data_IF_133967227519
#
_entry.id   IF_133967227519
#
_cell.length_a   1.000
_cell.length_b   1.000
_cell.length_c   1.000
_cell.angle_alpha   90.00
_cell.angle_beta   90.00
_cell.angle_gamma   90.00
#
_symmetry.space_group_name_H-M   'P 1'
#
loop_
_entity.id
_entity.type
_entity.pdbx_description
1 polymer ?
#
# COMPACT_ATOMS: atom_id res chain seq x y z
N UNK A 1 21.01 -5.20 -5.20
CA UNK A 1 22.12 -4.73 -5.48
C UNK A 1 22.39 -4.08 -6.42
N UNK A 2 22.90 -3.09 -6.25
CA UNK A 2 23.46 -1.45 -7.69
C UNK A 2 24.24 -2.70 -8.56
N UNK A 3 23.90 -2.57 -9.69
CA UNK A 3 24.24 -2.49 -11.06
C UNK A 3 24.67 -1.45 -12.20
N UNK A 4 26.16 -2.03 -12.36
CA UNK A 4 26.27 -0.90 -13.93
C UNK A 4 25.81 -1.72 -15.26
N UNK A 5 25.52 -0.32 -15.83
CA UNK A 5 25.41 -0.09 -17.91
C UNK A 5 25.46 0.28 -18.28
N UNK A 6 25.19 0.28 -19.59
CA UNK A 6 25.77 1.70 -20.63
C UNK A 6 24.21 1.70 -21.76
N UNK A 7 24.12 3.03 -22.05
CA UNK A 7 22.86 3.83 -22.84
C UNK A 7 23.99 3.71 -23.78
N UNK A 8 25.07 3.21 -24.94
CA UNK A 8 25.69 3.35 -25.60
C UNK A 8 26.08 3.43 -27.24
N UNK A 9 24.34 3.64 -27.26
CA UNK A 9 24.18 3.97 -28.74
C UNK A 9 22.92 4.67 -29.33
N UNK A 10 23.00 5.50 -29.96
CA UNK A 10 21.70 6.38 -30.19
C UNK A 10 20.65 5.10 -30.52
N UNK A 11 19.13 5.58 -29.69
CA UNK A 11 18.60 4.38 -29.23
C UNK A 11 18.06 3.59 -29.01
N UNK A 12 19.53 3.26 -27.92
CA UNK A 12 19.55 1.81 -26.81
C UNK A 12 18.65 1.81 -25.80
N UNK A 13 18.35 0.85 -25.39
CA UNK A 13 17.29 0.74 -24.51
C UNK A 13 17.67 -0.45 -23.75
N UNK A 14 17.72 -0.41 -22.46
CA UNK A 14 17.79 -1.58 -21.60
C UNK A 14 16.62 -1.71 -20.71
N UNK A 15 16.07 -3.27 -20.28
CA UNK A 15 15.30 -3.61 -19.81
C UNK A 15 15.33 -4.79 -19.05
N UNK A 16 14.88 -4.31 -17.65
CA UNK A 16 15.22 -4.81 -16.74
C UNK A 16 13.77 -5.99 -16.03
N UNK A 17 14.24 -6.86 -16.36
CA UNK A 17 12.77 -7.76 -15.52
C UNK A 17 12.54 -7.90 -14.16
N UNK A 18 11.39 -7.78 -13.56
CA UNK A 18 11.03 -7.25 -11.85
C UNK A 18 9.67 -8.92 -12.10
N UNK A 19 10.31 -9.67 -10.88
CA UNK A 19 8.87 -10.71 -11.09
C UNK A 19 8.65 -10.38 -9.40
N UNK A 20 6.92 -9.80 -9.91
CA UNK A 20 6.69 -9.25 -8.99
C UNK A 20 5.51 -11.13 -8.12
N UNK A 21 5.04 -11.52 -7.12
CA UNK A 21 4.57 -12.29 -6.46
C UNK A 21 3.59 -12.21 -5.56
N UNK A 22 3.08 -10.79 -5.52
CA UNK A 22 1.62 -10.23 -4.72
C UNK A 22 2.32 -8.99 -4.68
N UNK A 23 1.11 -8.42 -4.02
CA UNK A 23 1.12 -6.61 -4.05
C UNK A 23 2.44 -6.35 -3.46
N UNK A 24 3.19 -5.34 -4.56
CA UNK A 24 4.33 -5.12 -3.94
C UNK A 24 4.63 -3.59 -4.12
N UNK A 25 5.70 -2.87 -4.02
CA UNK A 25 6.43 -1.55 -4.55
C UNK A 25 7.32 -1.70 -5.46
N UNK A 26 7.74 -1.29 -6.35
CA UNK A 26 9.04 -1.26 -6.95
C UNK A 26 9.36 -0.25 -6.84
N UNK A 27 10.63 0.19 -6.33
CA UNK A 27 11.83 1.62 -6.08
C UNK A 27 12.71 1.23 -6.81
N UNK A 28 13.11 2.28 -7.99
CA UNK A 28 14.18 2.24 -8.79
C UNK A 28 14.60 3.46 -8.44
N UNK A 29 16.49 3.29 -8.28
CA UNK A 29 17.20 4.37 -8.12
C UNK A 29 18.39 4.31 -8.87
N UNK A 30 18.55 4.98 -10.09
CA UNK A 30 20.09 5.85 -11.04
C UNK A 30 20.38 7.19 -10.79
N UNK A 31 21.72 6.96 -10.75
CA UNK A 31 22.58 8.25 -11.58
C UNK A 31 22.12 8.45 -13.45
N UNK A 32 22.49 9.15 -13.56
CA UNK A 32 22.49 9.71 -15.18
C UNK A 32 23.69 10.15 -15.80
N UNK A 33 24.50 9.68 -16.32
CA UNK A 33 25.36 10.21 -16.75
C UNK A 33 25.54 11.05 -17.91
N UNK A 34 24.42 10.80 -18.33
CA UNK A 34 23.80 11.59 -19.63
C UNK A 34 22.49 11.99 -19.33
N UNK A 35 21.76 12.61 -20.83
CA UNK A 35 19.96 12.83 -19.97
C UNK A 35 19.41 11.57 -20.12
N UNK A 36 19.14 10.87 -19.65
CA UNK A 36 18.00 9.63 -19.41
C UNK A 36 16.85 9.50 -19.34
N UNK A 37 15.47 8.95 -19.93
CA UNK A 37 14.14 8.58 -19.18
C UNK A 37 14.38 7.49 -18.66
N UNK A 38 14.18 6.65 -17.59
CA UNK A 38 13.64 5.80 -16.62
C UNK A 38 11.87 5.62 -16.44
N UNK A 39 11.82 4.18 -16.70
CA UNK A 39 10.21 4.05 -15.79
C UNK A 39 10.15 2.61 -15.91
N UNK A 40 8.73 2.80 -15.13
CA UNK A 40 8.35 1.29 -14.89
C UNK A 40 7.39 0.61 -15.88
N UNK A 41 7.06 -0.46 -16.54
CA UNK A 41 6.49 -0.99 -17.40
C UNK A 41 5.54 -2.04 -16.93
N UNK A 42 4.55 -2.39 -16.92
CA UNK A 42 3.29 -3.03 -16.90
C UNK A 42 3.92 -4.58 -17.34
N UNK A 43 3.66 -5.33 -17.46
CA UNK A 43 3.75 -7.02 -17.98
C UNK A 43 3.62 -7.33 -18.84
N UNK A 44 2.73 -6.14 -19.99
CA UNK A 44 2.90 -6.31 -21.22
C UNK A 44 4.10 -5.73 -21.98
N UNK A 45 4.73 -4.94 -21.43
CA UNK A 45 6.17 -4.60 -21.59
C UNK A 45 6.37 -3.21 -22.79
N UNK A 46 4.78 -3.02 -23.02
CA UNK A 46 4.38 -1.37 -23.41
C UNK A 46 4.17 -0.50 -23.10
N UNK A 47 3.29 -0.22 -21.71
CA UNK A 47 2.37 0.50 -21.23
C UNK A 47 3.58 0.68 -19.82
N UNK A 48 3.86 2.35 -20.16
CA UNK A 48 4.02 2.89 -18.71
C UNK A 48 3.34 3.15 -17.57
N UNK A 49 3.96 2.60 -16.68
CA UNK A 49 3.10 2.73 -15.02
C UNK A 49 3.60 4.24 -14.19
N UNK A 50 4.83 4.26 -14.39
CA UNK A 50 5.48 5.45 -14.06
C UNK A 50 6.66 6.24 -14.53
N UNK A 51 6.92 7.33 -15.15
CA UNK A 51 8.28 7.20 -15.55
C UNK A 51 8.68 8.71 -15.88
N UNK A 52 9.94 9.41 -15.73
CA UNK A 52 9.82 10.62 -16.22
C UNK A 52 11.72 10.68 -16.87
N UNK A 53 11.91 11.85 -17.32
CA UNK A 53 13.51 12.42 -17.36
C UNK A 53 14.13 12.21 -15.80
N UNK A 54 13.18 12.65 -14.89
CA UNK A 54 13.92 12.62 -13.79
C UNK A 54 14.94 13.64 -13.09
N UNK A 55 15.04 14.79 -14.38
CA UNK A 55 15.79 16.14 -14.30
C UNK A 55 17.03 16.01 -15.42
N UNK A 56 18.22 16.53 -15.19
CA UNK A 56 19.08 16.63 -16.10
C UNK A 56 20.58 15.88 -15.56
N UNK A 57 21.64 15.77 -16.66
CA UNK A 57 22.29 15.22 -16.66
C UNK A 57 23.19 15.18 -15.09
N UNK A 58 23.94 14.31 -14.37
CA UNK A 58 24.44 14.46 -12.94
C UNK A 58 23.60 14.71 -11.99
N UNK A 59 21.87 14.23 -12.38
CA UNK A 59 21.05 14.09 -11.37
C UNK A 59 20.86 13.01 -10.57
N UNK A 60 20.60 12.25 -9.48
CA UNK A 60 19.84 11.31 -9.58
C UNK A 60 18.42 10.59 -9.61
N UNK A 61 18.45 9.49 -10.12
CA UNK A 61 17.02 9.29 -10.99
C UNK A 61 16.10 8.61 -9.69
N UNK A 62 14.85 8.75 -9.21
CA UNK A 62 14.21 7.56 -8.36
C UNK A 62 12.79 7.67 -9.08
N UNK A 63 11.74 6.82 -9.32
CA UNK A 63 10.72 6.12 -9.13
C UNK A 63 10.15 5.41 -8.78
N UNK A 64 9.42 5.27 -8.00
CA UNK A 64 8.66 4.37 -7.28
C UNK A 64 6.92 4.18 -7.53
N UNK A 65 6.70 2.78 -7.77
CA UNK A 65 5.26 2.34 -8.06
C UNK A 65 4.74 1.39 -7.24
N UNK A 66 3.48 1.35 -7.12
CA UNK A 66 2.89 0.17 -6.44
C UNK A 66 1.96 -0.67 -7.18
N UNK A 67 1.97 -1.89 -7.38
CA UNK A 67 1.98 -3.19 -8.32
C UNK A 67 0.65 -4.28 -7.32
N UNK A 68 -0.13 -4.45 -8.02
CA UNK A 68 -0.58 -5.43 -6.74
C UNK A 68 -1.25 -6.69 -7.23
N UNK A 69 -0.75 -6.96 -8.87
CA UNK A 69 -0.82 -8.21 -9.69
C UNK A 69 0.57 -8.86 -9.59
N UNK A 70 0.58 -10.02 -9.55
CA UNK A 70 1.17 -11.28 -9.90
C UNK A 70 1.89 -11.09 -11.13
N UNK A 71 3.20 -10.73 -11.88
CA UNK A 71 3.45 -10.56 -12.96
C UNK A 71 5.00 -10.40 -13.06
N UNK A 72 5.78 -10.33 -14.34
CA UNK A 72 7.24 -9.90 -14.84
C UNK A 72 6.81 -8.22 -15.49
N UNK A 73 7.04 -7.48 -14.50
CA UNK A 73 7.18 -6.08 -14.87
C UNK A 73 8.35 -5.90 -15.03
N UNK A 74 8.61 -4.58 -15.77
CA UNK A 74 10.03 -3.92 -16.80
C UNK A 74 10.41 -2.79 -16.26
N UNK A 75 11.67 -2.58 -15.89
CA UNK A 75 12.14 -1.13 -15.43
C UNK A 75 13.11 -1.04 -17.17
N UNK A 76 12.71 0.29 -17.13
CA UNK A 76 13.43 0.60 -18.69
C UNK A 76 13.94 1.67 -18.58
N UNK A 77 15.24 1.70 -19.01
CA UNK A 77 16.06 2.94 -19.33
C UNK A 77 16.81 3.40 -20.66
N UNK A 78 16.30 4.39 -20.85
CA UNK A 78 16.62 4.94 -22.38
C UNK A 78 17.50 6.09 -22.59
N UNK A 79 18.11 7.13 -23.51
CA UNK A 79 17.99 7.72 -23.59
C UNK A 79 17.17 9.03 -23.67
N UNK A 80 17.06 10.10 -23.02
CA UNK A 80 15.61 11.22 -23.01
C UNK A 80 15.16 11.23 -24.69
N UNK A 81 16.03 11.44 -25.58
CA UNK A 81 16.09 11.20 -27.35
C UNK A 81 17.26 10.71 -27.95
N UNK A 82 17.22 10.14 -28.89
CA UNK A 82 18.63 9.48 -29.87
C UNK A 82 20.03 9.88 -29.38
N UNK A 83 19.69 11.11 -29.07
CA UNK A 83 21.47 12.20 -29.03
C UNK A 83 21.77 11.94 -27.58
N UNK A 84 21.08 11.34 -26.78
CA UNK A 84 21.65 10.73 -25.33
C UNK A 84 21.99 9.54 -25.23
N UNK A 85 23.35 9.70 -25.13
CA UNK A 85 24.00 8.13 -25.10
C UNK A 85 25.29 8.54 -24.19
N UNK A 86 26.12 7.76 -24.02
CA UNK A 86 27.06 7.40 -22.91
C UNK A 86 27.79 5.86 -22.87
N UNK A 87 29.10 5.78 -23.45
CA UNK A 87 29.49 4.77 -23.81
C UNK A 87 31.12 4.87 -23.14
N UNK A 88 30.82 5.95 -22.30
CA UNK A 88 32.53 5.86 -21.61
C UNK A 88 32.14 5.94 -19.80
N UNK A 89 31.00 6.17 -19.24
CA UNK A 89 30.50 6.43 -18.26
C UNK A 89 28.93 5.46 -17.82
N UNK A 90 29.17 4.16 -17.42
CA UNK A 90 27.88 3.47 -17.16
C UNK A 90 27.32 4.63 -16.49
N UNK A 91 25.60 3.93 -15.91
CA UNK A 91 24.95 4.52 -15.07
C UNK A 91 25.44 3.38 -13.89
N UNK A 92 24.80 3.31 -12.94
CA UNK A 92 24.47 2.56 -11.66
C UNK A 92 22.65 2.80 -11.41
N UNK A 93 22.61 2.07 -11.71
CA UNK A 93 21.15 1.73 -11.09
C UNK A 93 20.76 0.20 -10.22
N UNK A 94 19.70 0.59 -9.02
CA UNK A 94 19.55 0.06 -7.78
C UNK A 94 17.55 -0.59 -8.01
N UNK A 95 16.81 -1.62 -8.34
CA UNK A 95 15.72 -1.98 -8.22
C UNK A 95 15.90 -2.57 -6.96
N UNK A 96 14.43 -2.17 -6.24
CA UNK A 96 14.25 -3.18 -5.03
C UNK A 96 12.93 -3.35 -5.17
N UNK A 97 12.41 -4.50 -4.86
CA UNK A 97 10.95 -4.58 -4.85
C UNK A 97 11.05 -5.08 -3.52
N UNK A 98 9.43 -4.02 -2.52
CA UNK A 98 9.22 -4.09 -1.14
C UNK A 98 7.64 -4.59 -1.24
N UNK A 99 7.49 -6.34 -0.65
CA UNK A 99 6.45 -6.90 -0.97
C UNK A 99 5.16 -6.10 0.42
N UNK A 100 4.20 -6.16 0.08
CA UNK A 100 3.20 -6.10 1.25
C UNK A 100 3.89 -6.49 2.66
N UNK A 101 3.07 -6.30 4.05
CA UNK A 101 3.29 -6.90 5.16
C UNK A 101 2.11 -8.05 4.79
N UNK A 102 2.86 -9.01 5.50
CA UNK A 102 1.80 -9.99 5.05
C UNK A 102 0.64 -9.97 7.08
N UNK A 103 -0.79 -9.54 6.23
CA UNK A 103 -1.39 -9.67 7.22
C UNK A 103 -2.11 -11.04 7.68
N UNK A 104 -1.91 -11.57 9.44
CA UNK A 104 -1.86 -12.90 9.97
C UNK A 104 -3.65 -12.57 9.78
N UNK A 105 -4.12 -12.05 10.04
CA UNK A 105 -5.84 -12.25 10.44
C UNK A 105 -6.16 -11.93 8.62
N UNK A 106 -5.98 -12.52 7.43
CA UNK A 106 -6.29 -12.86 6.45
C UNK A 106 -6.40 -14.48 6.53
N UNK A 107 -7.55 -14.85 5.61
CA UNK A 107 -8.60 -13.65 4.87
C UNK A 107 -9.99 -13.12 5.98
N UNK A 108 -10.03 -11.68 6.07
CA UNK A 108 -11.27 -11.35 6.49
C UNK A 108 -11.77 -9.91 5.80
N UNK A 109 -11.92 -10.44 4.63
CA UNK A 109 -12.73 -8.98 3.98
C UNK A 109 -14.05 -9.32 3.63
N UNK A 110 -14.88 -9.86 4.66
CA UNK A 110 -16.39 -9.72 5.13
C UNK A 110 -16.65 -10.69 6.16
N UNK A 111 -18.08 -9.94 6.36
CA UNK A 111 -18.61 -10.49 7.99
C UNK A 111 -18.32 -12.21 7.81
N UNK A 112 -18.44 -13.02 6.69
CA UNK A 112 -18.66 -13.79 7.13
C UNK A 112 -17.13 -14.46 7.68
N UNK A 113 -15.97 -13.73 7.08
CA UNK A 113 -15.01 -14.25 7.41
C UNK A 113 -13.99 -13.54 8.83
N UNK A 114 -14.61 -12.46 9.54
CA UNK A 114 -14.58 -11.81 9.84
C UNK A 114 -13.68 -12.57 10.97
N UNK A 115 -12.95 -11.79 12.05
CA UNK A 115 -12.22 -12.33 13.44
C UNK A 115 -12.52 -11.90 14.27
N UNK A 116 -12.50 -12.77 14.93
CA UNK A 116 -12.78 -12.17 16.60
C UNK A 116 -11.67 -11.45 17.55
N UNK A 117 -12.57 -10.05 18.36
CA UNK A 117 -11.80 -9.35 18.76
C UNK A 117 -11.84 -9.97 20.15
N UNK A 118 -11.16 -9.76 21.35
CA UNK A 118 -11.33 -10.06 23.03
C UNK A 118 -11.27 -7.88 23.37
N UNK A 119 -12.15 -7.78 23.81
CA UNK A 119 -12.66 -6.18 23.83
C UNK A 119 -10.95 -6.17 25.29
N UNK A 120 -10.58 -5.17 25.24
CA UNK A 120 -9.38 -5.05 25.82
C UNK A 120 -8.12 -4.83 25.18
N UNK A 121 -8.12 -5.78 24.25
CA UNK A 121 -7.02 -6.47 23.67
C UNK A 121 -6.70 -5.24 22.14
N UNK A 122 -5.71 -5.14 21.97
CA UNK A 122 -5.11 -4.53 20.26
C UNK A 122 -5.37 -5.88 19.75
N UNK A 123 -5.52 -5.60 18.29
CA UNK A 123 -5.17 -6.85 17.47
C UNK A 123 -4.73 -5.50 16.09
N UNK A 124 -4.24 -6.22 15.41
CA UNK A 124 -3.53 -5.19 14.15
C UNK A 124 -3.84 -5.94 12.79
N UNK A 125 -3.37 -5.01 11.78
CA UNK A 125 -4.10 -5.66 10.41
C UNK A 125 -3.23 -4.70 9.46
N UNK A 126 -3.36 -5.11 7.59
CA UNK A 126 -2.90 -4.53 6.76
C UNK A 126 -3.25 -4.42 5.97
N UNK A 127 -3.53 -2.86 5.66
CA UNK A 127 -4.40 -2.67 4.21
C UNK A 127 -3.97 -2.76 3.14
N UNK A 128 -3.26 -3.59 2.57
CA UNK A 128 -2.21 -3.52 1.13
C UNK A 128 -2.74 -3.01 -0.06
N UNK A 129 -4.20 -2.96 -0.54
CA UNK A 129 -4.65 -2.76 -1.31
C UNK A 129 -6.12 -1.73 -1.22
N UNK A 130 -6.36 -0.85 -2.29
CA UNK A 130 -7.78 0.20 -2.21
C UNK A 130 -8.56 -0.81 -2.05
N UNK A 131 -9.19 -2.46 -2.59
CA UNK A 131 -10.12 -2.70 -1.89
C UNK A 131 -10.02 -3.63 -1.02
N UNK A 132 -9.49 -3.73 -0.23
CA UNK A 132 -8.91 -4.79 1.20
C UNK A 132 -10.05 -4.00 2.20
N UNK A 133 -10.67 -4.86 3.09
CA UNK A 133 -11.40 -4.35 4.28
C UNK A 133 -11.07 -5.48 5.06
N UNK A 134 -10.70 -4.87 6.06
CA UNK A 134 -10.63 -5.88 7.47
C UNK A 134 -12.02 -6.09 8.45
N UNK A 135 -12.44 -6.89 8.40
CA UNK A 135 -13.39 -7.21 9.60
C UNK A 135 -13.45 -7.96 10.58
N UNK A 136 -13.43 -7.32 11.83
CA UNK A 136 -13.10 -7.79 12.94
C UNK A 136 -14.80 -7.91 13.76
N UNK A 137 -14.90 -9.12 14.50
CA UNK A 137 -16.34 -9.02 15.18
C UNK A 137 -16.37 -9.42 16.93
N UNK A 138 -17.08 -8.32 17.82
CA UNK A 138 -16.64 -8.34 19.14
C UNK A 138 -18.67 -8.63 19.89
N UNK A 139 -18.80 -8.60 20.76
CA UNK A 139 -20.14 -9.33 21.86
C UNK A 139 -20.07 -7.79 22.96
N UNK A 140 -20.87 -6.94 22.40
CA UNK A 140 -20.83 -5.57 23.49
C UNK A 140 -20.97 -6.43 24.59
N UNK A 141 -20.37 -5.67 25.65
CA UNK A 141 -20.48 -5.66 27.19
C UNK A 141 -22.26 -5.17 27.59
N UNK A 142 -22.24 -6.17 28.79
CA UNK A 142 -23.41 -6.01 29.35
C UNK A 142 -24.17 -4.32 29.42
N UNK A 143 -23.23 -3.25 29.79
CA UNK A 143 -23.66 -1.90 29.82
C UNK A 143 -23.29 -1.32 28.21
N UNK A 144 -23.82 -2.15 27.09
CA UNK A 144 -23.47 -1.37 25.77
C UNK A 144 -22.78 -0.51 25.10
N UNK A 145 -21.82 -0.28 26.34
CA UNK A 145 -20.66 1.56 26.03
C UNK A 145 -19.67 0.84 25.64
N UNK A 146 -19.16 1.26 24.22
CA UNK A 146 -18.09 0.75 24.17
C UNK A 146 -16.68 2.14 23.39
N UNK A 147 -15.43 2.32 23.56
CA UNK A 147 -14.84 3.00 23.27
C UNK A 147 -13.84 2.24 21.72
N UNK A 148 -13.66 2.69 20.53
CA UNK A 148 -13.17 2.11 19.31
C UNK A 148 -12.17 2.67 19.36
N UNK A 149 -10.87 2.16 19.40
CA UNK A 149 -9.70 3.43 18.58
C UNK A 149 -8.49 2.77 17.67
N UNK A 150 -8.30 3.45 16.38
CA UNK A 150 -7.59 2.63 15.65
C UNK A 150 -6.29 3.24 14.92
N UNK A 151 -5.27 2.92 14.83
CA UNK A 151 -4.24 3.87 14.23
C UNK A 151 -4.45 4.11 12.73
N UNK A 152 -3.72 4.61 12.41
CA UNK A 152 -4.20 5.33 10.53
C UNK A 152 -3.02 4.89 9.88
N UNK A 153 -1.93 4.65 9.36
CA UNK A 153 -0.96 4.44 8.54
C UNK A 153 -1.49 4.91 7.60
N UNK A 154 -2.40 5.01 6.85
CA UNK A 154 -2.85 5.52 5.61
C UNK A 154 -4.15 6.07 6.00
N UNK A 155 -5.00 6.93 5.45
CA UNK A 155 -6.16 7.50 5.30
C UNK A 155 -7.38 6.71 5.23
N UNK A 156 -7.81 5.57 6.50
CA UNK A 156 -8.72 4.62 6.88
C UNK A 156 -10.07 5.81 7.01
N UNK A 157 -11.45 4.43 7.11
CA UNK A 157 -12.40 4.83 7.19
C UNK A 157 -12.81 3.63 8.45
N UNK A 158 -13.61 4.07 9.43
CA UNK A 158 -13.81 3.10 10.20
C UNK A 158 -15.39 2.79 10.22
N UNK A 159 -16.05 1.40 10.19
CA UNK A 159 -17.64 1.49 10.01
C UNK A 159 -17.60 0.59 11.24
N UNK A 160 -18.36 0.71 11.93
CA UNK A 160 -19.39 0.04 12.98
C UNK A 160 -20.60 -1.08 12.70
N UNK A 161 -20.96 -2.10 12.13
CA UNK A 161 -21.88 -2.45 11.47
C UNK A 161 -22.69 -3.72 12.45
N UNK A 162 -23.46 -3.90 12.89
CA UNK A 162 -24.39 -4.89 13.72
C UNK A 162 -24.70 -6.39 12.60
N UNK A 163 -25.41 -6.82 13.41
CA UNK A 163 -25.51 -8.49 12.73
C UNK A 163 -26.21 -8.54 12.00
N UNK A 164 -27.21 -7.37 11.46
CA UNK A 164 -28.11 -7.41 10.24
C UNK A 164 -27.51 -6.68 9.30
N UNK A 165 -25.73 -6.04 9.13
CA UNK A 165 -25.13 -5.75 8.20
C UNK A 165 -25.50 -4.33 8.29
N UNK A 166 -26.30 -3.45 8.90
CA UNK A 166 -26.83 -2.13 9.25
C UNK A 166 -25.35 -1.54 9.39
N UNK A 167 -25.38 -0.14 8.99
CA UNK A 167 -23.76 0.51 9.64
C UNK A 167 -24.37 1.29 11.12
N UNK A 168 -23.90 1.36 12.10
CA UNK A 168 -24.56 2.13 13.00
C UNK A 168 -23.41 3.61 13.56
N UNK A 169 -22.40 2.95 12.59
CA UNK A 169 -21.46 4.04 12.69
C UNK A 169 -20.41 3.83 10.90
N UNK A 170 -20.22 5.28 10.24
CA UNK A 170 -19.53 4.88 9.69
C UNK A 170 -18.98 6.59 9.11
N UNK A 171 -17.56 6.68 9.88
CA UNK A 171 -16.81 8.14 9.80
C UNK A 171 -15.55 7.67 9.27
N UNK A 172 -15.09 9.00 8.72
CA UNK A 172 -13.55 9.14 8.99
C UNK A 172 -13.47 10.28 10.02
N UNK A 173 -12.63 9.89 11.42
CA UNK A 173 -12.09 10.05 12.61
C UNK A 173 -10.78 10.58 12.12
N UNK A 174 -10.62 11.49 10.78
CA UNK A 174 -9.08 11.81 10.76
C UNK A 174 -8.24 11.91 9.64
N UNK A 175 -7.20 12.24 8.97
CA UNK A 175 -6.33 11.11 7.96
C UNK A 175 -5.35 10.50 8.69
N UNK A 176 -4.34 10.38 7.38
CA UNK A 176 -3.30 9.51 8.02
C UNK A 176 -2.31 10.26 9.21
N UNK A 177 -2.05 9.17 10.12
CA UNK A 177 -1.18 9.39 11.49
C UNK A 177 -2.43 10.00 12.47
N UNK A 178 -3.51 10.05 12.46
CA UNK A 178 -4.53 10.58 13.24
C UNK A 178 -4.68 8.86 14.03
N UNK A 179 -5.08 9.33 15.21
CA UNK A 179 -5.57 7.87 15.80
C UNK A 179 -7.50 8.44 15.85
N UNK A 180 -7.84 7.21 15.04
CA UNK A 180 -9.61 7.36 15.19
C UNK A 180 -9.49 6.91 16.40
N UNK A 181 -10.77 7.47 17.36
CA UNK A 181 -11.47 7.06 18.53
C UNK A 181 -12.76 7.32 18.45
N UNK A 182 -13.59 6.92 18.51
CA UNK A 182 -15.04 6.52 18.55
C UNK A 182 -15.76 5.99 20.12
N UNK A 183 -16.51 6.84 20.97
CA UNK A 183 -17.16 6.30 21.55
C UNK A 183 -18.85 5.57 20.98
N UNK A 184 -19.41 4.73 21.28
CA UNK A 184 -20.76 4.08 21.05
C UNK A 184 -21.12 3.35 21.99
N UNK A 185 -22.86 3.65 22.20
CA UNK A 185 -23.91 3.19 22.85
C UNK A 185 -24.35 1.82 21.91
N UNK A 186 -23.93 0.67 22.12
CA UNK A 186 -24.74 -0.26 21.44
C UNK A 186 -25.70 -1.03 22.41
N UNK A 187 -26.14 -2.25 21.58
CA UNK A 187 -27.26 -3.08 22.28
C UNK A 187 -26.25 -3.73 22.88
N UNK A 188 -26.45 -3.92 24.39
CA UNK A 188 -26.15 -5.14 25.44
C UNK A 188 -25.72 -6.38 24.66
N UNK A 189 -25.20 -7.07 25.03
CA UNK A 189 -24.86 -8.68 24.11
C UNK A 189 -24.88 -8.95 23.17
N UNK A 190 -24.91 -7.75 21.98
CA UNK A 190 -25.52 -8.18 20.38
C UNK A 190 -24.01 -8.24 19.83
N UNK A 191 -23.73 -8.88 19.14
CA UNK A 191 -22.74 -9.15 17.91
C UNK A 191 -22.45 -8.10 17.17
N UNK A 192 -21.51 -7.26 17.38
CA UNK A 192 -21.22 -6.52 16.20
C UNK A 192 -19.77 -6.54 14.80
N UNK A 193 -19.31 -5.33 14.43
CA UNK A 193 -19.00 -5.71 13.45
C UNK A 193 -18.19 -4.33 13.24
N UNK A 194 -16.26 -4.38 13.47
CA UNK A 194 -15.81 -3.32 13.38
C UNK A 194 -15.11 -3.65 11.99
N UNK A 195 -15.27 -2.72 10.70
CA UNK A 195 -14.74 -2.40 9.19
C UNK A 195 -13.21 -1.37 9.27
N UNK A 196 -12.67 -1.76 9.21
CA UNK A 196 -11.22 -1.11 9.03
C UNK A 196 -11.25 -1.13 7.30
N UNK A 197 -11.03 0.03 6.58
CA UNK A 197 -11.04 0.24 4.79
C UNK A 197 -10.56 1.07 4.60
N UNK A 198 -9.58 1.67 2.99
CA UNK A 198 -9.37 2.47 2.47
C UNK A 198 -10.58 3.60 2.52
N UNK A 199 -10.37 5.10 2.71
CA UNK A 199 -11.10 6.08 2.74
C UNK A 199 -11.25 6.28 1.50
N UNK A 200 -10.60 6.38 0.75
CA UNK A 200 -10.84 5.96 -1.38
C UNK A 200 -9.57 5.44 -1.29
N UNK A 201 -9.41 5.62 -3.34
CA UNK A 201 -8.30 4.89 -4.03
C UNK A 201 -7.43 6.08 -3.26
N UNK A 202 -5.96 5.19 -2.81
CA UNK A 202 -4.16 5.67 -2.53
C UNK A 202 -4.39 5.71 -1.53
N UNK A 203 -5.40 5.70 -0.57
CA UNK A 203 -5.43 5.55 0.51
C UNK A 203 -5.32 4.15 1.54
N UNK A 204 -4.34 3.76 1.22
CA UNK A 204 -3.92 2.03 1.46
C UNK A 204 -2.45 1.77 2.54
N UNK A 205 -1.86 1.14 2.89
CA UNK A 205 -0.48 1.27 3.53
C UNK A 205 -0.02 -0.16 3.35
N UNK A 206 1.05 -0.46 2.47
CA UNK A 206 1.46 -2.01 2.28
C UNK A 206 2.42 -2.31 3.47
N UNK A 207 3.34 -1.24 4.09
CA UNK A 207 4.18 -0.92 4.78
C UNK A 207 4.11 -1.12 6.54
N UNK A 208 3.35 -0.58 6.70
CA UNK A 208 3.07 -0.31 7.95
C UNK A 208 1.38 -1.44 8.67
N UNK A 209 1.05 -1.55 9.68
CA UNK A 209 0.14 -2.48 10.42
C UNK A 209 -0.75 -1.52 11.12
N UNK A 210 -1.78 -0.69 10.80
CA UNK A 210 -2.64 -0.16 12.16
C UNK A 210 -2.79 -1.48 13.30
N UNK A 211 -3.15 -0.37 14.58
CA UNK A 211 -3.51 -1.40 15.14
C UNK A 211 -5.20 -1.24 16.05
N UNK A 212 -6.19 -1.77 15.73
CA UNK A 212 -7.41 -1.36 16.59
C UNK A 212 -7.72 -1.83 17.80
N UNK A 213 -8.44 -1.48 18.56
CA UNK A 213 -8.53 -2.18 20.03
C UNK A 213 -10.22 -1.24 20.58
N UNK A 214 -10.88 -2.17 20.59
CA UNK A 214 -12.07 -2.37 21.21
C UNK A 214 -12.28 -2.61 22.46
N UNK A 215 -12.92 -1.38 23.45
CA UNK A 215 -13.05 -1.79 24.99
C UNK A 215 -14.39 -1.34 25.84
N UNK A 216 -14.37 -1.64 27.22
CA UNK A 216 -15.33 -1.43 27.61
C UNK A 216 -15.42 -0.02 27.91
N UNK A 217 -16.20 0.54 27.66
CA UNK A 217 -16.47 2.34 28.19
C UNK A 217 -16.98 2.43 29.47
N UNK A 218 -16.64 3.21 29.84
CA UNK A 218 -17.68 4.06 31.63
C UNK A 218 -18.78 4.87 30.93
#
# INVERSE_FOLDING_TARGET
QPFAAFISRPGDKDYYKVNITGPSQIVVESDQPADYWMGILHPDGSRVLTGDDFGNVGKPMAAAHYVFEPGVYYVLMRGYSDNYYNMHTPYNMKIDVKPALKDPAEPNDSANQAKGLQLGQPVSGVIPTETDQDWWYFDAPILGKVRITCTQPADFRLRVVDSAGKDVTNEDLGGKGALMDKTLQLLPMSRYYVVVQPWSKGHFSMHEAYQLTVSPAK
#
